data_IF_161126231784
#
_entry.id   IF_161126231784
#
_cell.length_a   1.000
_cell.length_b   1.000
_cell.length_c   1.000
_cell.angle_alpha   90.00
_cell.angle_beta   90.00
_cell.angle_gamma   90.00
#
_symmetry.space_group_name_H-M   'P 1'
#
loop_
_entity.id
_entity.type
_entity.pdbx_description
1 polymer ?
#
# COMPACT_ATOMS: atom_id res chain seq x y z
N UNK A 1 1.24 -26.07 -7.90
CA UNK A 1 1.73 -24.70 -8.45
C UNK A 1 0.91 -23.45 -8.69
N UNK A 2 -0.47 -23.43 -9.17
CA UNK A 2 -1.18 -22.39 -9.38
C UNK A 2 -1.66 -21.96 -7.94
N UNK A 3 -1.93 -22.55 -7.23
CA UNK A 3 -2.32 -22.14 -5.73
C UNK A 3 -1.31 -21.58 -4.95
N UNK A 4 0.33 -21.88 -5.30
CA UNK A 4 1.05 -21.86 -4.15
C UNK A 4 1.43 -20.57 -4.89
N UNK A 5 1.72 -20.13 -6.32
CA UNK A 5 1.36 -18.83 -6.80
C UNK A 5 0.80 -17.52 -6.10
N UNK A 6 -0.43 -18.11 -6.20
CA UNK A 6 -1.68 -17.74 -6.21
C UNK A 6 -1.21 -17.06 -4.22
N UNK A 7 -0.98 -18.19 -3.04
CA UNK A 7 -0.57 -17.22 -1.90
C UNK A 7 1.03 -16.66 -2.07
N UNK A 8 1.47 -16.98 -3.20
CA UNK A 8 2.89 -15.92 -2.89
C UNK A 8 2.60 -14.13 -3.27
N UNK A 9 1.50 -14.29 -4.28
CA UNK A 9 1.22 -13.31 -5.20
C UNK A 9 0.64 -11.87 -3.57
N UNK A 10 -0.21 -13.45 -3.12
CA UNK A 10 -1.08 -12.83 -1.65
C UNK A 10 -0.57 -11.96 -0.68
N UNK A 11 0.68 -12.94 -0.74
CA UNK A 11 2.10 -12.27 0.48
C UNK A 11 3.09 -11.26 0.05
N UNK A 12 2.99 -11.15 -0.92
CA UNK A 12 3.79 -10.03 -1.65
C UNK A 12 2.75 -8.39 -1.82
N UNK A 13 1.38 -9.27 -2.23
CA UNK A 13 0.42 -7.78 -2.21
C UNK A 13 -0.05 -7.39 -0.74
N UNK A 14 0.08 -7.87 0.05
CA UNK A 14 -0.16 -7.62 1.92
C UNK A 14 1.03 -6.99 2.17
N UNK A 15 1.99 -7.49 2.13
CA UNK A 15 3.44 -6.58 2.67
C UNK A 15 3.69 -5.06 1.73
N UNK A 16 3.47 -4.88 0.05
CA UNK A 16 3.32 -3.91 0.05
C UNK A 16 2.00 -3.39 0.34
N UNK A 17 0.76 -3.36 0.69
CA UNK A 17 -0.52 -3.09 0.96
C UNK A 17 -0.53 -1.85 2.58
N UNK A 18 0.49 -2.91 3.64
CA UNK A 18 0.59 -2.06 4.94
C UNK A 18 0.95 -1.00 5.01
N UNK A 19 1.93 -0.23 4.18
CA UNK A 19 2.06 1.09 4.92
C UNK A 19 1.26 2.01 4.09
N UNK A 20 0.55 1.73 3.21
CA UNK A 20 -0.93 2.39 2.93
C UNK A 20 -1.96 2.48 3.80
N UNK A 21 -2.31 1.65 4.47
CA UNK A 21 -3.18 1.24 5.69
C UNK A 21 -2.35 2.02 6.65
N UNK A 22 -1.17 1.86 7.29
CA UNK A 22 -0.99 2.54 8.32
C UNK A 22 -1.08 4.24 7.82
N UNK A 23 -0.94 5.09 6.75
CA UNK A 23 -1.46 6.11 5.91
C UNK A 23 -2.77 6.47 6.68
N UNK A 24 -3.91 5.76 6.17
CA UNK A 24 -4.83 5.85 6.44
C UNK A 24 -5.26 5.49 7.76
N UNK A 25 -4.74 5.02 8.81
CA UNK A 25 -5.11 5.21 10.03
C UNK A 25 -4.47 6.39 10.81
N UNK A 26 -3.30 6.58 10.39
CA UNK A 26 -2.82 7.86 10.78
C UNK A 26 -3.52 9.45 10.22
N UNK A 27 -4.02 8.63 9.22
CA UNK A 27 -4.55 10.18 8.62
C UNK A 27 -6.30 10.52 8.99
N UNK A 28 -6.99 8.98 9.65
CA UNK A 28 -8.08 9.34 10.33
C UNK A 28 -8.18 9.92 11.45
N UNK A 29 -7.07 9.27 12.14
CA UNK A 29 -7.11 9.71 13.68
C UNK A 29 -6.75 11.10 13.89
N UNK A 30 -6.10 11.40 12.86
CA UNK A 30 -5.60 13.40 12.90
C UNK A 30 -6.68 13.81 12.79
N UNK A 31 -7.95 13.30 11.67
CA UNK A 31 -9.55 13.96 11.20
C UNK A 31 -10.14 13.89 12.45
N UNK A 32 -10.43 12.58 12.65
CA UNK A 32 -11.12 12.43 14.10
C UNK A 32 -10.97 13.25 15.51
N UNK A 33 -9.28 13.65 15.39
CA UNK A 33 -8.68 14.70 16.31
C UNK A 33 -8.99 16.01 16.02
N UNK A 34 -8.99 16.28 15.24
CA UNK A 34 -9.74 18.28 14.53
C UNK A 34 -11.33 18.01 14.55
N UNK A 35 -11.90 16.82 14.95
CA UNK A 35 -13.13 16.77 14.84
C UNK A 35 -14.36 16.94 13.61
N UNK A 36 -13.32 16.79 12.36
CA UNK A 36 -13.48 16.71 11.25
C UNK A 36 -14.43 15.61 10.81
N UNK A 37 -15.56 15.52 11.28
CA UNK A 37 -16.01 14.01 10.92
C UNK A 37 -16.97 13.86 9.24
N UNK A 38 -16.89 14.60 8.51
CA UNK A 38 -17.70 15.00 7.34
C UNK A 38 -16.80 14.69 6.17
N UNK A 39 -15.61 14.84 6.35
CA UNK A 39 -14.50 14.49 5.51
C UNK A 39 -14.09 13.04 5.24
N UNK A 40 -14.45 12.97 4.32
CA UNK A 40 -13.71 11.05 4.30
C UNK A 40 -12.16 11.16 4.12
N UNK A 41 -12.01 10.50 5.33
CA UNK A 41 -9.94 10.54 5.48
C UNK A 41 -9.33 10.11 4.61
N UNK A 42 -10.17 9.24 3.19
CA UNK A 42 -9.40 8.70 2.03
C UNK A 42 -9.29 10.14 1.44
N UNK A 43 -9.75 11.00 0.99
CA UNK A 43 -9.45 12.33 0.05
C UNK A 43 -8.20 12.75 0.92
N UNK A 44 -8.01 12.79 1.88
CA UNK A 44 -6.99 13.08 2.61
C UNK A 44 -5.61 12.40 2.40
N UNK A 45 -6.03 11.47 2.91
CA UNK A 45 -4.60 10.31 2.55
C UNK A 45 -4.42 9.83 1.09
N UNK A 46 -5.11 9.80 0.15
CA UNK A 46 -4.59 9.68 -1.12
C UNK A 46 -3.13 10.90 -2.10
N UNK A 47 -3.28 11.80 -1.58
CA UNK A 47 -2.13 12.66 -2.08
C UNK A 47 -0.69 11.90 -0.97
N UNK A 48 -1.24 11.78 0.16
CA UNK A 48 -0.43 11.42 0.77
C UNK A 48 0.48 9.96 0.55
N UNK A 49 -0.47 8.58 0.18
CA UNK A 49 0.07 7.83 -0.22
C UNK A 49 0.82 8.49 -1.77
N UNK A 50 0.26 8.48 -2.68
CA UNK A 50 0.61 8.70 -3.88
C UNK A 50 2.39 9.28 -3.58
N UNK A 51 2.80 10.06 -3.38
CA UNK A 51 3.91 11.02 -2.29
C UNK A 51 5.00 9.92 -1.75
N UNK A 52 4.21 9.13 -1.26
CA UNK A 52 5.14 8.33 -0.47
C UNK A 52 5.47 7.05 -1.52
N UNK A 53 4.15 6.53 -2.15
CA UNK A 53 4.83 6.04 -3.09
C UNK A 53 5.80 6.03 -4.04
N UNK A 54 5.88 7.22 -4.47
CA UNK A 54 6.91 8.08 -5.91
C UNK A 54 8.11 7.87 -4.80
N UNK A 55 8.17 8.43 -3.69
CA UNK A 55 9.49 8.56 -2.52
C UNK A 55 9.99 7.23 -2.38
N UNK A 56 9.63 5.84 -2.31
CA UNK A 56 10.07 4.73 -2.26
C UNK A 56 10.33 4.03 -3.24
N UNK A 57 10.52 4.90 -4.67
CA UNK A 57 10.72 4.68 -6.34
C UNK A 57 9.61 3.42 -5.99
N UNK A 58 8.19 3.38 -6.29
CA UNK A 58 7.18 1.84 -5.85
C UNK A 58 6.96 1.24 -6.85
N UNK A 59 7.05 1.70 -7.79
CA UNK A 59 6.61 0.99 -9.59
C UNK A 59 8.16 0.39 -9.64
N UNK A 60 9.27 0.90 -8.88
CA UNK A 60 10.94 -0.17 -9.02
C UNK A 60 10.35 -1.39 -8.34
N UNK A 61 10.24 -1.07 -7.06
CA UNK A 61 9.51 -2.46 -6.03
C UNK A 61 8.47 -3.18 -6.39
N UNK A 62 7.73 -2.64 -6.90
CA UNK A 62 6.24 -3.79 -7.33
C UNK A 62 7.13 -4.58 -8.56
N UNK A 63 7.57 -3.74 -9.76
CA UNK A 63 8.44 -4.17 -11.20
C UNK A 63 9.36 -5.32 -10.72
N UNK A 64 10.35 -5.45 -9.79
CA UNK A 64 11.24 -5.88 -9.55
C UNK A 64 10.32 -7.58 -8.76
N UNK A 65 9.19 -7.09 -7.76
CA UNK A 65 8.91 -8.21 -6.83
C UNK A 65 8.18 -9.00 -7.66
N UNK A 66 7.48 -8.70 -8.83
CA UNK A 66 6.71 -9.51 -9.91
C UNK A 66 8.21 -10.23 -10.81
N UNK A 67 9.01 -9.50 -11.60
CA UNK A 67 9.98 -10.14 -12.21
C UNK A 67 10.48 -11.38 -11.11
N UNK A 68 11.17 -11.24 -9.72
CA UNK A 68 11.55 -11.88 -8.75
C UNK A 68 10.86 -13.26 -8.66
N UNK A 69 9.60 -13.04 -8.83
CA UNK A 69 8.04 -14.09 -8.46
C UNK A 69 8.35 -14.82 -10.23
N UNK A 70 8.96 -14.42 -10.72
CA UNK A 70 8.86 -15.44 -12.31
C UNK A 70 10.39 -15.36 -12.64
N UNK A 71 11.29 -15.46 -11.97
CA UNK A 71 12.59 -15.92 -12.34
C UNK A 71 13.31 -16.82 -11.44
N UNK A 72 12.58 -16.90 -10.57
CA UNK A 72 13.13 -17.89 -9.14
C UNK A 72 12.09 -19.92 -9.73
N UNK A 73 11.72 -19.94 -10.50
CA UNK A 73 10.64 -21.10 -10.75
C UNK A 73 11.88 -22.38 -11.32
#
# INVERSE_FOLDING_TARGET
FMVSELKRAFEIGFLIFIPFVVIDMVVASVLMSMGMMMLPPIMISLPFKLIFFVLVDGWSLIASSLVQSFGTG
#
